data_IF_230665485282
#
_entry.id   IF_230665485282
#
_cell.length_a   1.000
_cell.length_b   1.000
_cell.length_c   1.000
_cell.angle_alpha   90.00
_cell.angle_beta   90.00
_cell.angle_gamma   90.00
#
_symmetry.space_group_name_H-M   'P 1'
#
loop_
_entity.id
_entity.type
_entity.pdbx_description
1 polymer ?
#
# COMPACT_ATOMS: atom_id res chain seq x y z
N UNK A 1 -5.74 -88.47 -55.59
CA UNK A 1 -7.10 -87.40 -54.67
C UNK A 1 -6.10 -86.11 -54.09
N UNK A 2 -5.94 -84.89 -55.33
CA UNK A 2 -4.97 -83.88 -54.29
C UNK A 2 -5.78 -82.95 -53.53
N UNK A 3 -5.24 -83.01 -52.17
CA UNK A 3 -5.61 -82.32 -51.27
C UNK A 3 -4.52 -81.11 -51.16
N UNK A 4 -4.59 -79.97 -51.58
CA UNK A 4 -3.96 -78.54 -51.78
C UNK A 4 -4.15 -77.02 -49.97
N UNK A 5 -3.06 -77.89 -49.42
CA UNK A 5 -3.32 -76.86 -48.43
C UNK A 5 -2.42 -75.29 -48.83
N UNK A 6 -3.23 -74.60 -49.12
CA UNK A 6 -3.03 -72.66 -48.68
C UNK A 6 -2.58 -72.30 -47.51
N UNK A 7 -1.41 -72.06 -47.14
CA UNK A 7 -1.37 -70.94 -45.67
C UNK A 7 -0.99 -69.61 -46.20
N UNK A 8 -2.20 -69.18 -45.68
CA UNK A 8 -2.06 -67.57 -45.71
C UNK A 8 -0.94 -66.90 -45.08
N UNK A 9 0.01 -66.16 -45.79
CA UNK A 9 0.64 -65.09 -44.77
C UNK A 9 0.21 -64.17 -44.65
N UNK A 10 -0.19 -63.54 -43.56
CA UNK A 10 -0.62 -62.01 -43.51
C UNK A 10 0.70 -61.39 -42.74
N UNK A 11 1.14 -60.45 -43.09
CA UNK A 11 2.14 -59.38 -42.38
C UNK A 11 1.33 -58.99 -41.27
N UNK A 12 1.76 -59.29 -40.05
CA UNK A 12 1.29 -58.33 -39.09
C UNK A 12 2.13 -56.98 -39.08
N UNK A 13 2.39 -56.29 -39.70
CA UNK A 13 2.69 -55.10 -39.22
C UNK A 13 1.91 -54.12 -38.37
N UNK A 14 2.72 -54.14 -36.69
CA UNK A 14 2.92 -53.66 -35.64
C UNK A 14 3.59 -52.20 -35.72
N UNK A 15 2.96 -51.23 -36.51
CA UNK A 15 2.74 -49.67 -36.16
C UNK A 15 3.56 -49.99 -34.60
N UNK A 16 5.23 -49.54 -34.49
CA UNK A 16 5.57 -49.42 -33.36
C UNK A 16 5.01 -48.23 -33.60
N UNK A 17 3.69 -47.60 -32.15
CA UNK A 17 3.87 -46.64 -32.16
C UNK A 17 4.91 -45.94 -31.06
N UNK A 18 5.98 -44.92 -31.54
CA UNK A 18 6.69 -44.21 -30.55
C UNK A 18 6.03 -44.18 -29.66
N UNK A 19 6.42 -44.59 -28.17
CA UNK A 19 5.95 -44.15 -27.04
C UNK A 19 6.84 -43.24 -26.63
N UNK A 20 5.86 -42.01 -26.81
CA UNK A 20 6.06 -40.57 -26.64
C UNK A 20 6.99 -40.49 -24.99
N UNK A 21 8.30 -40.75 -25.13
CA UNK A 21 9.20 -40.37 -23.68
C UNK A 21 8.73 -39.23 -23.87
N UNK A 22 7.88 -38.98 -22.06
CA UNK A 22 7.80 -37.32 -21.61
C UNK A 22 8.91 -36.11 -21.77
N UNK A 23 8.05 -34.92 -21.81
CA UNK A 23 9.19 -34.08 -22.32
C UNK A 23 9.18 -33.44 -20.94
N UNK A 24 10.65 -32.96 -20.47
CA UNK A 24 10.94 -32.61 -19.20
C UNK A 24 9.71 -31.14 -19.16
N UNK A 25 10.03 -30.85 -18.12
CA UNK A 25 9.89 -29.03 -17.59
C UNK A 25 10.43 -28.78 -17.75
N UNK A 26 10.05 -27.18 -17.94
CA UNK A 26 12.07 -25.93 -18.46
C UNK A 26 12.41 -25.60 -17.06
N UNK A 27 13.18 -25.36 -16.98
CA UNK A 27 13.76 -25.12 -15.74
C UNK A 27 14.55 -23.38 -15.91
N UNK A 28 13.93 -22.64 -14.81
CA UNK A 28 14.22 -21.45 -14.93
C UNK A 28 15.97 -21.02 -14.99
N UNK A 29 16.50 -20.34 -15.85
CA UNK A 29 18.07 -20.54 -16.40
C UNK A 29 18.69 -18.69 -15.49
N UNK A 30 17.61 -17.58 -15.55
CA UNK A 30 18.51 -16.63 -15.55
C UNK A 30 16.68 -15.70 -16.02
N UNK A 31 16.24 -15.01 -14.59
CA UNK A 31 15.03 -13.91 -14.62
C UNK A 31 15.76 -12.50 -14.46
N UNK A 32 16.06 -11.77 -15.07
CA UNK A 32 16.54 -10.57 -15.10
C UNK A 32 15.73 -9.51 -15.45
N UNK A 33 16.10 -8.47 -14.89
CA UNK A 33 15.34 -7.03 -15.24
C UNK A 33 16.40 -5.80 -15.40
N UNK A 34 16.03 -5.05 -16.48
CA UNK A 34 17.01 -3.76 -16.91
C UNK A 34 15.42 -2.79 -17.03
N UNK A 35 15.16 -1.90 -15.58
CA UNK A 35 14.40 -1.28 -15.53
C UNK A 35 12.74 -1.82 -15.67
N UNK A 36 12.46 -1.75 -17.06
CA UNK A 36 10.99 -2.25 -17.41
C UNK A 36 11.11 -3.28 -18.60
N UNK A 37 12.94 -4.19 -18.89
CA UNK A 37 12.94 -4.43 -19.54
C UNK A 37 13.26 -5.88 -19.01
N UNK A 38 12.50 -7.01 -19.10
CA UNK A 38 12.65 -8.25 -18.48
C UNK A 38 13.75 -8.99 -19.62
N UNK A 39 14.89 -9.87 -19.16
CA UNK A 39 15.30 -11.05 -19.96
C UNK A 39 14.97 -12.30 -19.37
N UNK A 40 14.49 -13.37 -19.93
CA UNK A 40 14.07 -14.39 -19.25
C UNK A 40 14.44 -15.59 -20.24
N UNK A 41 15.31 -16.48 -19.42
CA UNK A 41 16.12 -17.23 -20.52
C UNK A 41 15.98 -18.85 -19.45
N UNK A 42 15.56 -19.93 -19.75
CA UNK A 42 15.27 -21.37 -19.25
C UNK A 42 15.87 -22.19 -20.37
N UNK A 43 16.21 -23.70 -19.67
CA UNK A 43 16.87 -24.83 -20.00
C UNK A 43 15.75 -25.79 -19.93
N UNK A 44 16.21 -26.58 -21.11
CA UNK A 44 15.72 -28.36 -20.82
C UNK A 44 16.36 -29.01 -20.20
N UNK A 45 16.09 -30.18 -19.19
CA UNK A 45 17.46 -31.00 -18.80
C UNK A 45 17.95 -31.91 -19.73
N UNK A 46 16.49 -32.52 -20.24
CA UNK A 46 17.06 -33.52 -21.51
C UNK A 46 16.09 -33.34 -22.23
N UNK A 47 16.34 -34.16 -23.61
CA UNK A 47 15.29 -33.96 -24.37
C UNK A 47 15.65 -35.50 -25.25
N UNK A 48 14.65 -36.08 -25.83
CA UNK A 48 14.80 -37.13 -26.64
C UNK A 48 14.23 -36.07 -28.01
N UNK A 49 13.36 -35.77 -27.78
CA UNK A 49 12.28 -35.27 -28.96
C UNK A 49 13.08 -33.76 -29.71
N UNK A 50 12.72 -33.22 -30.59
CA UNK A 50 12.85 -31.73 -31.30
C UNK A 50 11.86 -31.08 -30.45
N UNK A 51 11.81 -29.88 -30.13
CA UNK A 51 11.43 -28.65 -29.27
C UNK A 51 11.44 -27.91 -30.81
N UNK A 52 9.88 -27.73 -30.57
CA UNK A 52 8.96 -26.77 -31.96
C UNK A 52 9.05 -25.45 -31.51
N UNK A 53 8.86 -25.30 -30.41
CA UNK A 53 8.18 -24.07 -29.58
C UNK A 53 8.60 -24.05 -28.41
N UNK A 54 8.70 -22.93 -27.35
CA UNK A 54 8.33 -22.53 -26.01
C UNK A 54 7.02 -21.62 -25.69
N UNK A 55 6.63 -21.79 -24.84
CA UNK A 55 5.59 -20.57 -24.51
C UNK A 55 5.67 -20.20 -23.21
N UNK A 56 5.89 -18.88 -22.74
CA UNK A 56 5.87 -18.18 -21.65
C UNK A 56 4.31 -17.47 -21.43
N UNK A 57 4.36 -17.73 -20.45
CA UNK A 57 3.15 -16.67 -19.34
C UNK A 57 3.42 -16.13 -18.80
N UNK A 58 2.23 -15.30 -18.29
CA UNK A 58 2.47 -14.25 -17.41
C UNK A 58 1.06 -14.37 -16.21
N UNK A 59 0.78 -13.48 -15.62
CA UNK A 59 -0.17 -13.03 -14.59
C UNK A 59 -0.14 -11.82 -14.07
N UNK A 60 -0.37 -11.09 -13.74
CA UNK A 60 -0.72 -10.20 -12.89
C UNK A 60 -1.45 -9.52 -11.82
N UNK A 61 -1.09 -9.23 -10.82
CA UNK A 61 -3.00 -8.40 -9.88
C UNK A 61 -3.83 -8.01 -10.35
N UNK A 62 -4.93 -8.28 -10.23
CA UNK A 62 -6.13 -7.84 -10.90
C UNK A 62 -6.18 -6.64 -9.83
N UNK A 63 -7.02 -6.00 -10.80
CA UNK A 63 -7.57 -4.68 -9.88
C UNK A 63 -8.37 -4.55 -8.41
N UNK A 64 -8.86 -5.52 -8.00
CA UNK A 64 -8.73 -5.93 -6.46
C UNK A 64 -7.63 -5.87 -5.24
N UNK A 65 -6.73 -6.57 -6.05
CA UNK A 65 -5.30 -6.32 -5.23
C UNK A 65 -5.03 -5.62 -4.76
N UNK A 66 -4.74 -4.15 -4.72
CA UNK A 66 -4.44 -2.92 -4.08
C UNK A 66 -6.06 -2.67 -3.11
N UNK A 67 -6.54 -3.41 -3.13
CA UNK A 67 -8.08 -3.19 -2.48
C UNK A 67 -7.67 -3.66 -1.70
N UNK A 68 -7.10 -5.09 -1.48
CA UNK A 68 -7.12 -6.30 -0.71
C UNK A 68 -7.05 -5.69 1.35
N UNK A 69 -7.32 -6.02 2.12
CA UNK A 69 -7.62 -5.74 3.67
C UNK A 69 -5.84 -6.48 4.10
N UNK A 70 -6.28 -7.51 3.56
CA UNK A 70 -5.35 -8.90 3.88
C UNK A 70 -3.80 -8.44 2.98
N UNK A 71 -3.12 -7.86 2.18
CA UNK A 71 -2.26 -7.71 1.74
C UNK A 71 -1.44 -6.30 2.10
N UNK A 72 -2.63 -5.45 2.99
CA UNK A 72 -2.15 -4.16 3.91
C UNK A 72 -1.34 -4.81 5.08
N UNK A 73 -1.43 -5.94 5.28
CA UNK A 73 -1.09 -6.65 6.47
C UNK A 73 -0.37 -7.58 6.61
N UNK A 74 0.17 -8.04 5.18
CA UNK A 74 1.59 -8.80 5.19
C UNK A 74 2.81 -7.82 5.53
N UNK A 75 3.38 -8.76 6.43
CA UNK A 75 5.12 -8.33 6.28
C UNK A 75 5.78 -9.23 5.68
N UNK A 76 6.43 -8.19 4.15
CA UNK A 76 7.19 -8.99 3.38
C UNK A 76 8.76 -9.01 3.73
N UNK A 77 8.92 -8.47 5.06
CA UNK A 77 10.28 -8.51 5.47
C UNK A 77 10.48 -9.87 6.07
N UNK A 78 9.28 -10.79 6.48
CA UNK A 78 8.89 -12.39 6.98
C UNK A 78 8.08 -13.08 6.25
N UNK A 79 8.35 -13.57 5.17
CA UNK A 79 7.31 -14.03 4.35
C UNK A 79 6.57 -15.73 4.84
N UNK A 80 7.41 -16.01 6.05
CA UNK A 80 7.26 -17.05 6.29
C UNK A 80 5.90 -17.32 7.25
N UNK A 81 5.16 -16.16 7.83
CA UNK A 81 4.53 -15.08 8.44
C UNK A 81 3.12 -14.97 7.48
N UNK A 82 3.10 -15.58 6.14
CA UNK A 82 2.36 -15.04 5.37
C UNK A 82 1.25 -16.00 5.49
N UNK A 83 -0.32 -16.01 5.33
CA UNK A 83 -1.77 -16.28 5.66
C UNK A 83 -1.44 -17.00 4.25
N UNK A 84 -1.65 -18.72 4.33
CA UNK A 84 -1.85 -19.32 2.94
C UNK A 84 -1.93 -19.28 1.74
N UNK A 85 -0.47 -19.57 0.92
CA UNK A 85 -0.35 -19.43 -0.64
C UNK A 85 -1.77 -19.39 -1.90
N UNK A 86 -3.13 -20.33 -0.89
CA UNK A 86 -4.80 -19.89 -1.47
C UNK A 86 -5.11 -18.56 -1.39
N UNK A 87 -4.91 -17.94 -0.20
CA UNK A 87 -5.65 -16.36 -0.41
C UNK A 87 -5.14 -15.54 -1.56
N UNK A 88 -3.89 -15.38 -1.95
CA UNK A 88 -3.02 -14.85 -2.84
C UNK A 88 -3.64 -14.82 -4.15
N UNK A 89 -3.71 -16.28 -4.32
CA UNK A 89 -4.01 -16.44 -5.80
C UNK A 89 -5.14 -16.42 -6.14
N UNK A 90 -6.05 -16.16 -5.89
CA UNK A 90 -7.55 -15.45 -6.58
C UNK A 90 -7.45 -13.80 -7.08
N UNK A 91 -6.38 -13.11 -6.57
CA UNK A 91 -5.85 -11.67 -6.79
C UNK A 91 -5.17 -11.86 -8.06
N UNK A 92 -4.96 -13.04 -8.62
CA UNK A 92 -3.90 -12.91 -9.67
C UNK A 92 -5.15 -12.48 -11.65
N UNK A 93 -4.74 -12.22 -12.43
CA UNK A 93 -4.94 -12.69 -13.53
C UNK A 93 -5.29 -14.51 -14.07
N UNK A 94 -5.61 -14.36 -14.79
CA UNK A 94 -5.70 -15.45 -15.89
C UNK A 94 -4.38 -15.22 -16.36
N UNK A 95 -3.40 -16.11 -16.70
CA UNK A 95 -1.98 -16.32 -17.70
C UNK A 95 -2.66 -15.88 -18.93
N UNK A 96 -1.89 -14.92 -19.16
CA UNK A 96 -1.35 -14.51 -20.66
C UNK A 96 -0.56 -15.05 -21.21
N UNK A 97 -0.40 -15.36 -22.43
CA UNK A 97 0.85 -15.81 -23.57
C UNK A 97 1.70 -14.37 -23.20
N UNK A 98 2.79 -14.42 -23.86
CA UNK A 98 3.66 -13.31 -23.88
C UNK A 98 4.48 -13.40 -24.92
N UNK A 99 5.17 -14.64 -24.72
CA UNK A 99 5.63 -15.19 -25.91
C UNK A 99 5.77 -16.42 -26.20
N UNK A 100 6.17 -16.54 -27.71
CA UNK A 100 6.07 -18.09 -28.50
C UNK A 100 6.92 -18.24 -29.52
N UNK A 101 7.96 -19.11 -29.39
CA UNK A 101 8.36 -18.92 -30.30
C UNK A 101 9.81 -19.99 -29.52
N UNK A 102 10.62 -20.63 -30.87
CA UNK A 102 11.55 -21.36 -30.76
C UNK A 102 12.90 -21.36 -29.97
N UNK A 103 12.96 -19.89 -29.62
CA UNK A 103 14.56 -18.92 -28.70
C UNK A 103 14.10 -19.92 -27.44
N UNK A 104 15.17 -20.55 -26.83
CA UNK A 104 15.19 -20.58 -24.95
C UNK A 104 15.68 -18.73 -24.46
N UNK A 105 14.94 -17.88 -24.79
CA UNK A 105 15.12 -16.73 -24.08
C UNK A 105 14.00 -15.73 -24.86
N UNK A 106 13.54 -14.96 -23.82
CA UNK A 106 13.02 -13.93 -24.38
C UNK A 106 13.07 -12.71 -23.96
N UNK A 107 12.63 -11.19 -24.66
CA UNK A 107 13.03 -10.07 -23.97
C UNK A 107 11.95 -9.33 -23.79
N UNK A 108 10.78 -9.07 -22.69
CA UNK A 108 9.13 -8.40 -22.52
C UNK A 108 9.43 -6.99 -21.91
N UNK A 109 8.86 -5.86 -22.73
CA UNK A 109 8.82 -5.01 -22.04
C UNK A 109 7.55 -4.89 -21.00
N UNK A 110 7.97 -4.87 -20.11
CA UNK A 110 7.01 -4.75 -18.71
C UNK A 110 6.22 -3.70 -18.57
N UNK A 111 5.46 -3.47 -17.90
CA UNK A 111 4.78 -2.23 -17.23
C UNK A 111 5.80 -2.05 -15.49
N UNK A 112 5.70 -0.24 -16.09
CA UNK A 112 6.38 0.12 -14.38
C UNK A 112 5.51 0.23 -13.41
N UNK A 113 6.03 -0.57 -12.09
CA UNK A 113 5.56 -0.39 -10.99
C UNK A 113 4.32 -1.59 -10.73
N UNK A 114 4.20 -2.72 -11.17
CA UNK A 114 3.84 -3.73 -11.40
C UNK A 114 4.61 -5.08 -11.08
N UNK A 115 3.65 -6.45 -10.23
CA UNK A 115 3.82 -7.80 -9.89
C UNK A 115 3.68 -8.50 -10.67
N UNK A 116 4.66 -9.22 -11.48
CA UNK A 116 4.42 -10.50 -12.30
C UNK A 116 4.48 -11.88 -11.48
N UNK A 117 3.76 -12.81 -11.96
CA UNK A 117 4.03 -14.21 -11.89
C UNK A 117 4.22 -14.64 -13.24
N UNK A 118 5.51 -15.37 -13.41
CA UNK A 118 6.30 -16.50 -14.90
C UNK A 118 5.95 -17.71 -14.71
N UNK A 119 5.72 -18.24 -16.07
CA UNK A 119 5.97 -19.68 -16.22
C UNK A 119 5.92 -20.50 -17.34
N UNK A 120 6.67 -20.83 -17.64
CA UNK A 120 6.98 -21.71 -19.43
C UNK A 120 6.62 -22.93 -19.19
N UNK A 121 6.75 -23.42 -20.26
CA UNK A 121 6.51 -24.36 -20.90
C UNK A 121 6.93 -24.78 -22.55
N UNK A 122 7.28 -25.84 -22.71
CA UNK A 122 7.88 -26.20 -24.16
C UNK A 122 6.85 -27.03 -24.80
N UNK A 123 6.83 -26.91 -26.54
CA UNK A 123 6.49 -27.99 -27.16
C UNK A 123 7.43 -28.88 -27.81
N UNK A 124 7.01 -30.02 -27.78
CA UNK A 124 7.59 -30.76 -28.76
C UNK A 124 6.52 -31.33 -30.02
N UNK A 125 7.66 -31.47 -31.29
CA UNK A 125 7.26 -32.04 -32.41
C UNK A 125 5.82 -33.28 -32.06
N UNK A 126 6.80 -34.44 -31.44
CA UNK A 126 5.56 -35.40 -31.49
C UNK A 126 5.12 -35.82 -29.81
N UNK A 127 5.51 -35.24 -28.91
CA UNK A 127 4.97 -35.32 -27.99
C UNK A 127 3.83 -34.39 -27.06
N UNK A 128 3.46 -33.18 -27.85
CA UNK A 128 2.84 -32.47 -27.39
C UNK A 128 3.26 -31.23 -26.49
N UNK A 129 2.75 -30.52 -25.23
CA UNK A 129 3.34 -29.73 -24.74
C UNK A 129 4.30 -30.34 -22.99
N UNK A 130 5.02 -30.07 -22.38
CA UNK A 130 5.85 -30.34 -21.11
C UNK A 130 5.24 -29.66 -20.39
N UNK A 131 4.84 -30.28 -19.46
CA UNK A 131 4.21 -29.78 -17.75
C UNK A 131 4.83 -27.78 -17.67
N UNK A 132 3.94 -27.20 -16.90
CA UNK A 132 4.65 -26.18 -16.67
C UNK A 132 5.39 -25.80 -15.31
N UNK A 133 6.72 -24.65 -15.91
CA UNK A 133 8.34 -24.56 -14.93
C UNK A 133 7.18 -24.36 -13.38
N UNK A 134 8.18 -23.94 -12.51
CA UNK A 134 7.67 -23.17 -11.62
C UNK A 134 7.48 -22.03 -11.87
N UNK A 135 6.52 -21.27 -10.93
CA UNK A 135 6.36 -20.36 -10.95
C UNK A 135 7.79 -18.81 -10.59
N UNK A 136 7.72 -17.91 -11.25
CA UNK A 136 8.72 -17.04 -10.29
C UNK A 136 8.40 -15.62 -10.81
N UNK A 137 8.52 -14.55 -9.69
CA UNK A 137 7.68 -13.55 -8.84
C UNK A 137 9.25 -12.01 -9.77
N UNK A 138 8.42 -11.32 -10.32
CA UNK A 138 9.25 -10.24 -10.50
C UNK A 138 8.87 -9.15 -10.54
N UNK A 139 9.31 -7.74 -9.86
CA UNK A 139 8.46 -6.53 -9.41
C UNK A 139 9.23 -5.53 -10.47
N UNK A 140 8.58 -4.92 -11.27
CA UNK A 140 9.25 -3.89 -12.07
C UNK A 140 9.70 -2.76 -11.04
N UNK A 141 11.04 -2.21 -10.54
CA UNK A 141 10.58 -0.48 -9.93
C UNK A 141 9.84 0.74 -10.43
N UNK A 142 9.21 1.10 -9.54
CA UNK A 142 8.70 2.57 -9.37
C UNK A 142 8.71 3.05 -8.63
N UNK A 143 9.32 4.27 -9.27
CA UNK A 143 9.93 5.30 -8.09
C UNK A 143 9.19 6.32 -8.08
N UNK A 144 7.70 6.19 -7.57
CA UNK A 144 7.18 7.24 -6.92
C UNK A 144 7.30 7.61 -5.77
N UNK A 145 7.80 8.87 -5.71
CA UNK A 145 7.82 9.35 -4.56
C UNK A 145 6.83 10.56 -4.55
N UNK A 146 5.78 10.41 -3.27
CA UNK A 146 5.09 11.78 -3.28
C UNK A 146 5.22 12.13 -1.74
N UNK A 147 4.38 13.22 -1.40
CA UNK A 147 4.40 13.86 0.00
C UNK A 147 3.23 14.23 0.53
N UNK A 148 2.99 13.83 1.64
CA UNK A 148 1.85 14.96 2.57
C UNK A 148 2.45 15.83 3.57
N UNK A 149 1.78 17.06 3.34
CA UNK A 149 1.92 18.01 4.49
C UNK A 149 1.15 18.72 4.78
N UNK A 150 0.66 18.43 6.49
CA UNK A 150 -0.37 18.89 6.80
C UNK A 150 0.16 20.04 7.97
N UNK A 151 -0.95 20.94 8.35
CA UNK A 151 -0.43 21.72 9.42
C UNK A 151 -1.81 21.89 9.88
N UNK A 152 -2.12 21.60 11.65
CA UNK A 152 -3.01 22.03 12.59
C UNK A 152 -2.42 23.40 13.14
N UNK A 153 -3.28 24.20 13.18
CA UNK A 153 -3.55 25.39 14.29
C UNK A 153 -4.30 25.49 15.32
N UNK A 154 -4.02 26.69 16.12
CA UNK A 154 -4.43 26.99 17.62
C UNK A 154 -5.94 28.34 17.44
N UNK A 155 -6.08 28.39 18.67
CA UNK A 155 -7.13 29.47 19.03
C UNK A 155 -6.38 30.46 18.29
N UNK A 156 -7.16 31.49 17.93
CA UNK A 156 -6.56 32.95 17.42
C UNK A 156 -5.85 33.04 16.64
N UNK A 157 -5.42 31.37 15.88
CA UNK A 157 -3.66 31.06 15.10
C UNK A 157 -4.16 32.31 13.52
N UNK A 158 -3.41 33.41 13.35
CA UNK A 158 -4.24 33.92 12.11
C UNK A 158 -3.97 33.20 10.60
N UNK A 159 -2.91 32.27 10.58
CA UNK A 159 -2.42 31.00 9.90
C UNK A 159 -3.94 30.23 9.48
N UNK A 160 -4.07 30.12 8.60
CA UNK A 160 -4.69 28.63 7.76
C UNK A 160 -4.51 27.10 8.13
N UNK A 161 -5.45 26.48 8.90
CA UNK A 161 -5.38 25.15 8.68
C UNK A 161 -4.67 24.68 6.98
N UNK A 162 -4.15 23.95 6.95
CA UNK A 162 -3.73 22.78 5.75
C UNK A 162 -3.88 21.47 5.55
N UNK A 163 -3.76 20.86 4.25
CA UNK A 163 -3.36 19.61 4.25
C UNK A 163 -2.97 19.88 2.33
N UNK A 164 -1.43 19.05 2.06
CA UNK A 164 -1.16 19.08 0.43
C UNK A 164 -0.92 17.84 0.38
N UNK A 165 -1.24 17.53 -0.99
CA UNK A 165 -0.37 16.24 -1.44
C UNK A 165 0.22 16.82 -2.80
N UNK A 166 1.75 16.27 -2.69
CA UNK A 166 2.76 16.81 -3.96
C UNK A 166 2.49 18.45 -4.18
N UNK A 167 2.15 18.99 -3.00
CA UNK A 167 2.14 20.48 -2.93
C UNK A 167 0.65 21.19 -3.35
N UNK A 168 -0.20 20.05 -3.97
CA UNK A 168 -1.26 20.26 -4.24
C UNK A 168 -1.97 21.27 -3.17
N UNK A 169 -3.25 21.86 -2.75
CA UNK A 169 -4.08 21.82 -1.70
C UNK A 169 -5.43 21.56 -1.88
N UNK A 170 -5.11 20.25 -0.72
CA UNK A 170 -6.53 19.22 -0.84
C UNK A 170 -7.53 20.24 0.53
N UNK A 171 -6.70 20.83 0.90
CA UNK A 171 -7.68 21.63 2.11
C UNK A 171 -6.83 23.23 2.74
N UNK A 172 -7.39 24.16 2.62
CA UNK A 172 -6.77 25.44 3.52
C UNK A 172 -8.06 25.96 3.89
N UNK A 173 -7.96 26.14 5.52
CA UNK A 173 -9.08 27.22 5.86
C UNK A 173 -8.77 27.05 7.33
N UNK A 174 -9.93 28.14 7.90
CA UNK A 174 -10.04 28.20 9.38
C UNK A 174 -11.43 28.03 9.79
N UNK A 175 -11.70 26.82 10.51
CA UNK A 175 -12.88 26.42 11.66
C UNK A 175 -12.67 25.97 12.56
N UNK A 176 -13.76 25.41 13.46
CA UNK A 176 -13.57 25.21 14.65
C UNK A 176 -13.71 23.67 14.96
N UNK A 177 -12.64 23.11 15.77
CA UNK A 177 -12.69 21.63 16.00
C UNK A 177 -11.56 20.82 14.64
N UNK A 178 -12.08 19.59 14.61
CA UNK A 178 -10.82 18.55 13.38
C UNK A 178 -11.55 18.83 12.07
N UNK A 179 -10.39 18.66 11.17
CA UNK A 179 -10.66 18.49 9.42
C UNK A 179 -10.34 17.11 9.74
N UNK A 180 -11.07 16.12 9.23
CA UNK A 180 -10.37 14.88 8.41
C UNK A 180 -10.79 15.25 7.30
N UNK A 181 -9.11 14.26 6.38
CA UNK A 181 -8.70 14.14 5.01
C UNK A 181 -8.88 12.53 5.35
N UNK A 182 -9.30 11.98 4.26
CA UNK A 182 -9.32 10.35 3.98
C UNK A 182 -8.76 10.28 2.53
N UNK A 183 -7.10 9.76 2.18
CA UNK A 183 -6.75 9.47 0.99
C UNK A 183 -6.41 7.84 0.77
N UNK A 184 -7.08 7.42 -0.41
CA UNK A 184 -6.75 6.35 -0.60
C UNK A 184 -5.58 5.89 -0.73
N UNK A 185 -4.83 5.12 -0.69
CA UNK A 185 -3.09 4.69 -0.43
C UNK A 185 -3.27 4.09 -2.41
N UNK A 186 -3.63 3.79 -3.05
CA UNK A 186 -3.36 2.83 -4.05
C UNK A 186 -3.39 4.09 -5.47
N UNK A 187 -4.52 5.15 -5.19
CA UNK A 187 -4.69 6.08 -6.41
C UNK A 187 -3.95 7.49 -6.19
N UNK A 188 -4.04 7.36 -4.82
CA UNK A 188 -3.56 8.87 -4.03
C UNK A 188 -5.03 9.92 -4.36
N UNK A 189 -5.95 9.53 -4.07
CA UNK A 189 -7.21 10.55 -4.25
C UNK A 189 -7.77 10.46 -3.10
N UNK A 190 -8.00 11.75 -2.87
CA UNK A 190 -8.75 12.11 -1.79
C UNK A 190 -10.36 11.45 -2.10
N UNK A 191 -10.29 10.60 -0.92
CA UNK A 191 -11.81 9.97 -1.36
C UNK A 191 -13.07 10.78 -0.07
N UNK A 192 -12.54 11.57 0.94
CA UNK A 192 -13.63 11.69 1.88
C UNK A 192 -12.80 13.12 2.20
N UNK A 193 -13.57 13.97 2.58
CA UNK A 193 -12.97 15.68 3.98
C UNK A 193 -14.25 15.96 4.60
N UNK A 194 -14.27 16.23 5.78
CA UNK A 194 -15.43 16.55 6.49
C UNK A 194 -14.80 17.57 7.63
N UNK A 195 -15.49 18.17 8.14
CA UNK A 195 -14.92 19.49 9.68
C UNK A 195 -16.19 18.63 10.09
N UNK A 196 -15.92 18.32 11.60
CA UNK A 196 -15.96 18.09 12.89
C UNK A 196 -15.84 19.18 14.11
N UNK A 197 -16.91 19.60 14.71
CA UNK A 197 -16.75 21.04 15.61
C UNK A 197 -16.76 20.02 16.86
N UNK A 198 -15.56 19.77 17.16
CA UNK A 198 -15.29 19.02 18.52
C UNK A 198 -15.49 20.09 19.52
N UNK A 199 -15.81 21.50 19.55
CA UNK A 199 -15.49 22.35 20.68
C UNK A 199 -17.16 22.65 20.87
N UNK A 200 -17.71 22.84 20.36
CA UNK A 200 -19.09 23.52 20.38
C UNK A 200 -19.90 22.55 20.36
N UNK A 201 -20.08 20.79 19.54
CA UNK A 201 -20.72 20.28 19.23
C UNK A 201 -20.65 18.92 20.59
N UNK A 202 -21.35 18.67 21.06
CA UNK A 202 -20.74 17.27 22.00
C UNK A 202 -20.81 15.50 20.88
N UNK A 203 -21.70 15.80 19.80
CA UNK A 203 -21.62 14.05 19.41
C UNK A 203 -20.68 14.70 17.85
N UNK A 204 -19.94 15.50 17.39
CA UNK A 204 -19.46 15.53 16.72
C UNK A 204 -17.85 14.63 16.74
N UNK A 205 -17.90 14.46 18.08
CA UNK A 205 -16.57 13.35 18.54
C UNK A 205 -16.53 12.18 17.85
N UNK A 206 -17.65 11.55 18.67
CA UNK A 206 -18.49 10.28 18.04
C UNK A 206 -18.44 10.39 16.63
N UNK A 207 -19.27 11.16 15.76
CA UNK A 207 -19.14 11.12 14.48
C UNK A 207 -18.12 11.03 13.62
N UNK A 208 -17.02 11.98 14.20
CA UNK A 208 -15.47 11.48 13.38
C UNK A 208 -14.82 10.20 14.10
N UNK A 209 -15.00 9.77 15.21
CA UNK A 209 -14.62 8.29 15.41
C UNK A 209 -15.19 7.35 14.93
N UNK A 210 -16.08 7.21 14.75
CA UNK A 210 -16.93 6.46 13.90
C UNK A 210 -16.73 6.71 12.11
N UNK A 211 -16.02 7.61 11.79
CA UNK A 211 -15.79 7.88 10.41
C UNK A 211 -14.53 7.38 9.99
N UNK A 212 -13.70 7.46 11.48
CA UNK A 212 -12.15 7.15 10.73
C UNK A 212 -12.31 5.71 11.34
N UNK A 213 -13.42 5.19 11.84
CA UNK A 213 -13.20 3.28 12.06
C UNK A 213 -14.07 2.60 11.04
N UNK A 214 -15.23 3.75 10.17
CA UNK A 214 -14.76 2.96 8.95
C UNK A 214 -14.21 2.50 7.83
N UNK A 215 -12.84 3.31 7.89
CA UNK A 215 -11.29 3.04 7.17
C UNK A 215 -10.98 1.79 7.39
N UNK A 216 -9.95 1.50 6.52
CA UNK A 216 -9.39 0.13 6.63
C UNK A 216 -8.06 0.44 6.29
N UNK A 217 -6.82 -0.62 5.69
CA UNK A 217 -5.71 -0.28 5.53
C UNK A 217 -5.31 0.35 4.90
N UNK A 218 -6.49 0.11 3.53
CA UNK A 218 -6.14 0.84 2.20
C UNK A 218 -6.04 2.36 1.85
N UNK A 219 -6.34 2.87 3.21
CA UNK A 219 -6.44 4.40 3.38
C UNK A 219 -5.74 5.04 4.76
N UNK A 220 -5.17 6.24 4.06
CA UNK A 220 -4.31 7.28 4.84
C UNK A 220 -5.07 8.35 5.11
N UNK A 221 -5.30 7.82 7.23
CA UNK A 221 -5.97 9.29 7.78
C UNK A 221 -5.31 10.33 7.86
N UNK A 222 -6.01 11.48 7.75
CA UNK A 222 -5.26 13.01 8.08
C UNK A 222 -6.50 14.12 8.82
N UNK A 223 -5.82 14.31 9.88
CA UNK A 223 -6.60 14.79 10.73
C UNK A 223 -5.40 16.29 11.50
N UNK A 224 -6.80 17.75 11.27
CA UNK A 224 -5.82 18.76 11.86
C UNK A 224 -6.82 19.49 12.62
N UNK A 225 -6.15 20.54 13.53
CA UNK A 225 -6.95 21.21 14.01
C UNK A 225 -7.10 22.76 13.52
N UNK A 226 -8.49 23.24 13.85
CA UNK A 226 -8.57 24.63 13.85
C UNK A 226 -9.03 25.53 14.74
N UNK A 227 -8.62 26.25 15.21
CA UNK A 227 -9.57 27.21 16.74
C UNK A 227 -9.11 26.33 17.82
N UNK A 228 -9.80 25.50 18.36
CA UNK A 228 -10.14 24.71 19.07
C UNK A 228 -10.96 23.25 19.10
N UNK A 229 -10.45 22.83 19.99
CA UNK A 229 -10.86 20.95 19.64
C UNK A 229 -11.18 20.35 20.52
N UNK A 230 -10.74 20.69 22.08
CA UNK A 230 -10.56 20.22 23.08
C UNK A 230 -12.08 19.63 23.87
N UNK A 231 -12.95 20.87 24.57
CA UNK A 231 -14.26 20.70 25.31
C UNK A 231 -15.02 19.80 25.52
N UNK A 232 -15.12 19.03 24.07
CA UNK A 232 -16.05 17.78 23.40
C UNK A 232 -15.34 17.12 23.16
N UNK A 233 -14.02 16.97 22.93
CA UNK A 233 -12.85 15.46 23.10
C UNK A 233 -13.40 14.96 24.28
N UNK A 234 -13.71 13.28 23.22
CA UNK A 234 -13.92 12.48 24.46
C UNK A 234 -13.11 10.95 24.13
N UNK A 235 -13.50 9.76 24.78
CA UNK A 235 -12.89 8.50 25.02
C UNK A 235 -13.01 7.77 23.62
N UNK A 236 -14.28 7.97 23.24
CA UNK A 236 -14.37 7.26 21.67
C UNK A 236 -13.25 7.76 20.75
N UNK A 237 -13.20 9.23 20.77
CA UNK A 237 -12.32 9.56 19.43
C UNK A 237 -11.21 9.73 19.88
N UNK A 238 -10.82 9.09 21.17
CA UNK A 238 -9.53 9.18 21.59
C UNK A 238 -9.20 7.46 20.84
N UNK A 239 -9.72 6.71 21.53
CA UNK A 239 -9.88 5.64 21.13
C UNK A 239 -9.24 5.46 19.55
N UNK A 240 -10.23 5.72 18.59
CA UNK A 240 -10.16 5.69 17.59
C UNK A 240 -8.80 6.34 16.99
N UNK A 241 -8.15 7.77 16.97
CA UNK A 241 -6.96 8.23 17.48
C UNK A 241 -6.08 6.94 17.77
N UNK A 242 -5.63 6.63 18.83
CA UNK A 242 -4.92 5.42 19.25
C UNK A 242 -5.34 4.13 18.59
N UNK A 243 -6.27 3.81 18.18
CA UNK A 243 -5.72 2.48 16.89
C UNK A 243 -5.20 2.71 15.67
N UNK A 244 -5.05 4.09 15.22
CA UNK A 244 -4.14 4.37 14.51
C UNK A 244 -3.08 4.72 14.79
N UNK A 245 -1.91 5.07 16.17
CA UNK A 245 -1.19 5.14 16.68
C UNK A 245 -1.15 6.33 17.15
N UNK A 246 -2.12 7.22 17.28
CA UNK A 246 -2.20 8.54 17.77
C UNK A 246 -2.52 8.64 19.75
N UNK A 247 -1.38 8.96 20.41
CA UNK A 247 -1.43 8.89 22.24
C UNK A 247 -1.45 10.35 22.60
N UNK A 248 -0.73 11.52 21.67
CA UNK A 248 -1.03 12.08 22.29
C UNK A 248 -2.40 13.56 22.49
N UNK A 249 -3.01 12.62 22.20
CA UNK A 249 -4.69 13.25 22.38
C UNK A 249 -5.23 12.84 23.73
N UNK A 250 -4.29 11.46 24.30
CA UNK A 250 -5.09 10.70 25.63
C UNK A 250 -5.46 11.66 26.91
N UNK A 251 -4.83 12.58 27.50
CA UNK A 251 -4.77 13.23 28.42
C UNK A 251 -6.58 13.87 28.39
N UNK A 252 -6.82 14.68 26.92
CA UNK A 252 -7.81 15.08 26.95
C UNK A 252 -8.71 14.54 26.94
N UNK A 253 -9.41 13.30 27.01
CA UNK A 253 -10.44 12.35 27.41
C UNK A 253 -11.20 12.57 28.81
N UNK A 254 -10.32 13.43 29.45
CA UNK A 254 -11.00 14.13 30.93
C UNK A 254 -11.72 15.37 30.21
N UNK A 255 -12.82 15.67 30.85
CA UNK A 255 -13.44 17.08 30.70
C UNK A 255 -13.03 17.70 31.26
N UNK A 256 -12.71 18.63 30.54
CA UNK A 256 -12.03 20.08 30.81
C UNK A 256 -12.64 20.50 32.08
N UNK A 257 -12.47 20.89 33.12
CA UNK A 257 -12.95 21.68 34.12
C UNK A 257 -14.15 22.78 33.70
N UNK A 258 -14.42 23.02 33.45
CA UNK A 258 -16.00 24.42 33.23
C UNK A 258 -14.62 25.84 33.92
N UNK A 259 -13.90 26.24 32.80
CA UNK A 259 -13.51 27.62 33.13
C UNK A 259 -14.12 28.70 33.49
N UNK A 260 -13.91 29.14 34.56
CA UNK A 260 -14.96 30.27 34.88
C UNK A 260 -14.62 31.75 33.93
N UNK A 261 -15.79 32.09 33.66
CA UNK A 261 -16.06 33.69 32.58
C UNK A 261 -14.67 34.47 32.85
N UNK A 262 -14.57 34.08 34.40
CA UNK A 262 -13.64 35.48 34.75
C UNK A 262 -12.14 35.09 35.37
N UNK A 263 -11.44 34.37 34.42
CA UNK A 263 -9.93 34.13 34.81
C UNK A 263 -9.02 34.62 33.73
N UNK A 264 -8.25 35.73 33.96
CA UNK A 264 -7.31 36.11 33.08
C UNK A 264 -6.37 35.61 32.97
N UNK A 265 -4.98 35.09 31.78
CA UNK A 265 -4.25 34.63 31.59
C UNK A 265 -3.78 33.19 32.23
N UNK A 266 -4.67 32.11 32.51
CA UNK A 266 -4.44 30.80 32.39
C UNK A 266 -5.36 29.76 31.30
N UNK A 267 -4.66 30.18 29.78
CA UNK A 267 -5.38 29.72 28.64
C UNK A 267 -4.75 28.72 28.12
N UNK A 268 -4.39 28.03 29.04
CA UNK A 268 -3.25 27.26 29.32
C UNK A 268 -3.68 25.33 28.34
N UNK A 269 -5.52 25.55 29.04
CA UNK A 269 -6.19 24.62 28.52
C UNK A 269 -6.73 23.87 27.13
N UNK A 270 -7.00 24.91 26.09
CA UNK A 270 -7.95 24.63 25.24
C UNK A 270 -6.89 25.68 23.88
N UNK A 271 -6.89 25.29 22.90
CA UNK A 271 -6.44 25.74 21.58
C UNK A 271 -5.17 25.07 20.77
N UNK A 272 -5.12 23.85 21.25
CA UNK A 272 -3.78 23.13 20.93
C UNK A 272 -3.85 22.72 19.76
N UNK A 273 -3.25 23.00 19.07
CA UNK A 273 -2.35 23.05 17.53
C UNK A 273 -2.54 21.47 17.47
N UNK A 274 -3.09 20.82 17.07
CA UNK A 274 -3.07 19.70 16.60
C UNK A 274 -2.95 18.73 15.00
N UNK A 275 -2.43 18.11 14.68
CA UNK A 275 -1.71 17.02 13.47
C UNK A 275 -1.79 16.13 13.48
N UNK A 276 -2.07 15.00 12.97
CA UNK A 276 -2.06 13.33 12.50
C UNK A 276 -2.07 13.29 11.14
N UNK A 277 -1.30 11.95 10.99
CA UNK A 277 -0.86 11.10 9.88
C UNK A 277 -1.50 9.52 10.28
N UNK A 278 -1.91 8.80 9.93
CA UNK A 278 -1.80 7.30 10.05
C UNK A 278 -2.40 6.44 9.29
N UNK A 279 -2.01 5.21 9.13
CA UNK A 279 -3.06 3.97 8.28
C UNK A 279 -3.48 3.05 9.68
N UNK A 280 -5.15 2.88 9.26
CA UNK A 280 -5.47 1.61 10.08
C UNK A 280 -4.83 0.31 9.57
N UNK A 281 -5.07 -0.22 11.12
CA UNK A 281 -4.74 -1.59 10.92
C UNK A 281 -3.29 -1.74 11.43
N UNK A 282 -2.14 -0.09 11.08
CA UNK A 282 -0.89 -0.14 11.08
C UNK A 282 -0.48 0.46 11.99
N UNK A 283 -0.99 0.26 13.01
CA UNK A 283 -0.61 1.39 14.43
C UNK A 283 1.01 0.55 15.04
N UNK A 284 0.80 -1.04 14.80
CA UNK A 284 2.69 -0.93 15.55
C UNK A 284 3.65 -1.32 14.69
N UNK A 285 3.54 -0.79 13.20
CA UNK A 285 4.51 -0.77 12.13
C UNK A 285 5.17 0.96 12.68
N UNK A 286 6.39 0.58 12.78
CA UNK A 286 7.10 2.05 13.34
C UNK A 286 7.27 2.46 11.72
N UNK A 287 6.42 4.01 12.06
CA UNK A 287 6.76 5.14 10.75
C UNK A 287 5.46 4.67 10.14
N UNK A 288 4.28 4.45 10.28
CA UNK A 288 3.15 4.34 9.74
C UNK A 288 2.19 4.97 10.80
N UNK A 289 2.58 5.58 11.68
CA UNK A 289 2.03 7.27 12.13
C UNK A 289 2.41 8.40 11.95
N UNK A 290 2.35 9.36 12.64
CA UNK A 290 2.79 10.61 12.95
C UNK A 290 1.75 11.53 13.51
N UNK A 291 1.99 12.21 14.86
CA UNK A 291 1.45 12.63 15.73
C UNK A 291 2.15 13.86 16.40
N UNK A 292 1.66 15.07 16.02
CA UNK A 292 2.26 16.37 16.47
C UNK A 292 1.18 16.85 17.34
N UNK A 293 1.50 17.52 18.59
CA UNK A 293 0.60 18.13 19.43
C UNK A 293 1.26 19.33 19.64
N UNK A 294 1.14 20.70 19.86
CA UNK A 294 1.74 21.57 21.14
C UNK A 294 1.16 22.35 21.81
N UNK A 295 1.88 23.13 22.96
CA UNK A 295 1.04 23.70 23.53
C UNK A 295 0.77 25.08 22.86
N UNK A 296 -0.81 25.12 23.59
CA UNK A 296 -1.43 26.82 22.99
C UNK A 296 -0.92 27.80 23.99
N UNK A 297 0.06 27.84 25.00
CA UNK A 297 0.63 29.02 25.77
C UNK A 297 1.38 29.91 25.26
N UNK A 298 1.97 29.73 23.77
CA UNK A 298 2.75 30.29 23.06
C UNK A 298 2.17 31.80 22.24
N UNK A 299 0.61 31.48 22.16
CA UNK A 299 -0.15 32.59 21.89
C UNK A 299 -0.13 33.72 22.73
N UNK A 300 -0.37 33.63 23.62
CA UNK A 300 -0.65 34.85 24.62
C UNK A 300 0.41 35.76 24.51
N UNK A 301 1.56 35.30 24.11
CA UNK A 301 2.71 35.66 24.46
C UNK A 301 3.70 36.39 23.00
N UNK A 302 2.71 36.16 22.17
CA UNK A 302 3.00 36.92 20.56
C UNK A 302 3.31 38.06 20.83
N UNK A 303 4.48 38.81 20.70
CA UNK A 303 4.77 40.23 20.18
C UNK A 303 5.85 40.36 19.05
N UNK A 304 4.86 41.09 18.46
CA UNK A 304 5.37 41.37 16.81
C UNK A 304 6.54 41.51 17.30
N UNK A 305 7.11 42.11 18.03
CA UNK A 305 8.71 42.65 18.06
C UNK A 305 10.00 41.88 18.59
N UNK A 306 9.42 39.88 19.00
CA UNK A 306 10.52 39.05 18.78
C UNK A 306 9.33 37.99 17.85
N UNK A 307 10.04 37.68 17.05
CA UNK A 307 9.90 36.74 15.72
C UNK A 307 9.50 35.08 16.51
N UNK A 308 8.76 35.13 17.37
CA UNK A 308 8.56 33.95 17.82
C UNK A 308 7.37 33.36 17.25
N UNK A 309 7.75 32.23 16.68
CA UNK A 309 6.87 31.46 15.46
C UNK A 309 5.81 30.84 16.65
N UNK A 310 4.10 31.51 15.45
CA UNK A 310 3.11 31.44 15.60
C UNK A 310 2.74 29.77 16.00
N UNK A 311 1.91 29.41 16.85
CA UNK A 311 2.51 27.80 17.67
C UNK A 311 1.21 26.79 16.39
N UNK A 312 1.75 26.25 15.89
CA UNK A 312 1.37 25.26 14.77
C UNK A 312 1.73 23.69 14.59
N UNK A 313 0.94 22.76 14.25
CA UNK A 313 1.04 21.77 14.36
C UNK A 313 1.59 21.14 12.88
N UNK A 314 3.05 20.78 12.68
CA UNK A 314 2.97 20.70 11.20
C UNK A 314 3.50 19.31 11.42
N UNK A 315 2.87 18.34 10.44
CA UNK A 315 3.70 16.76 9.63
C UNK A 315 3.90 17.31 8.23
N UNK A 316 5.11 16.72 7.80
CA UNK A 316 5.42 16.51 6.19
C UNK A 316 6.45 14.86 6.45
N UNK A 317 5.30 14.34 5.55
CA UNK A 317 5.41 12.72 5.65
C UNK A 317 5.68 12.25 3.62
N UNK A 318 6.99 11.67 3.81
CA UNK A 318 7.25 11.12 2.12
C UNK A 318 6.00 10.13 2.21
N UNK A 319 5.96 9.89 0.56
CA UNK A 319 5.38 8.32 0.70
C UNK A 319 5.80 7.82 -0.32
N UNK A 320 5.80 6.32 -0.37
CA UNK A 320 7.02 5.51 -0.84
C UNK A 320 5.96 4.23 -1.74
N UNK A 321 5.89 4.30 -3.05
CA UNK A 321 5.26 3.09 -4.06
C UNK A 321 5.87 1.96 -3.29
N UNK A 322 5.43 1.33 -2.31
CA UNK A 322 5.70 -0.63 -2.70
C UNK A 322 4.86 -1.03 -3.54
N UNK A 323 6.25 -1.48 -4.74
CA UNK A 323 5.67 -2.50 -5.46
C UNK A 323 4.89 -3.68 -5.94
N UNK A 324 5.39 -4.60 -4.24
CA UNK A 324 4.79 -5.86 -4.19
C UNK A 324 3.63 -5.77 -3.83
N UNK A 325 3.26 -4.72 -2.75
CA UNK A 325 1.88 -4.56 -1.97
C UNK A 325 1.33 -3.55 -3.10
N UNK A 326 1.20 -3.01 -4.47
CA UNK A 326 0.62 -1.81 -5.14
C UNK A 326 0.04 -0.52 -4.38
N UNK A 327 0.81 -0.52 -3.47
CA UNK A 327 0.33 0.92 -2.92
C UNK A 327 1.13 1.25 -2.09
N UNK A 328 1.13 2.71 -1.82
CA UNK A 328 1.39 3.91 -1.07
C UNK A 328 1.93 3.90 0.84
N UNK A 329 3.23 3.65 1.42
CA UNK A 329 2.97 3.55 2.59
C UNK A 329 4.05 4.83 3.00
N UNK A 330 3.77 4.81 4.05
CA UNK A 330 4.52 6.19 4.79
C UNK A 330 5.94 6.03 4.94
N UNK A 331 6.95 6.54 4.64
CA UNK A 331 8.11 6.69 4.69
C UNK A 331 8.65 7.39 5.82
N UNK A 332 9.38 6.14 6.46
CA UNK A 332 10.08 6.95 8.13
C UNK A 332 11.33 7.48 8.06
N UNK A 333 11.78 8.92 7.02
CA UNK A 333 12.81 9.55 7.48
C UNK A 333 13.69 9.12 8.93
N UNK A 334 14.00 8.43 9.43
CA UNK A 334 15.11 8.47 10.08
C UNK A 334 16.51 9.21 10.42
N UNK A 335 16.32 10.10 9.13
CA UNK A 335 17.01 10.93 9.50
C UNK A 335 15.91 12.81 10.23
N UNK A 336 16.03 12.04 11.45
CA UNK A 336 15.75 13.32 11.93
C UNK A 336 16.06 14.73 12.10
N UNK A 337 15.05 15.43 10.77
CA UNK A 337 15.44 17.09 11.23
C UNK A 337 16.21 17.41 12.67
N UNK A 338 17.06 17.06 13.43
CA UNK A 338 16.90 17.96 14.32
C UNK A 338 16.52 19.75 13.70
N UNK A 339 15.48 20.25 14.32
CA UNK A 339 15.42 21.17 14.64
C UNK A 339 16.14 22.06 15.50
N UNK A 340 17.33 22.55 15.15
CA UNK A 340 18.11 23.57 16.27
C UNK A 340 16.86 24.14 17.49
N UNK A 341 17.43 24.04 19.01
CA UNK A 341 16.88 24.81 19.77
C UNK A 341 17.16 26.17 19.16
N UNK A 342 15.91 26.85 18.85
CA UNK A 342 16.44 28.04 19.22
C UNK A 342 16.14 28.78 20.24
#
# INVERSE_FOLDING_TARGET
MIFLLLSLFLPILARFQPTCSFIEVPIWVSLRLNSTIGRFEWELPYLEDTIILHELQYATPSSQWCNSLSIGMINWNNPTAIISDFLIDSYWTSYTTIYTGVFRSAWIQLLEGMIYKFRVRSQSLHCGYSGWSEIKYLSTPKNLTAYIEVQGTSYYNPLDTYIKLNGTILYKGSFTGFILSVINRCSLQQVFQEIYDTYSNNTQADMLAEKIRSYDSNHIIIIASSYAWEPYFNKNLAHALTELGGYLTLPFTKPIPIIPIYKTEEETVIGHPYAFIGIPGQRYITGQNFEVLRNSTNYFNYDDTIHNAIPTARIRVNLVFDTYRQFYMLENNHRIFRMNKV
#
